data_IF_639673360443
#
_entry.id   IF_639673360443
#
_cell.length_a   1.000
_cell.length_b   1.000
_cell.length_c   1.000
_cell.angle_alpha   90.00
_cell.angle_beta   90.00
_cell.angle_gamma   90.00
#
_symmetry.space_group_name_H-M   'P 1'
#
loop_
_entity.id
_entity.type
_entity.pdbx_description
1 polymer ?
#
# COMPACT_ATOMS: atom_id res chain seq x y z
N UNK A 1 10.96 26.21 0.59
CA UNK A 1 10.21 25.73 2.03
C UNK A 1 10.18 24.54 2.15
N UNK A 2 10.68 24.12 3.30
CA UNK A 2 10.84 22.37 3.80
C UNK A 2 9.66 21.62 4.05
N UNK A 3 9.60 20.65 3.50
CA UNK A 3 8.99 19.37 3.35
C UNK A 3 8.48 18.72 4.96
N UNK A 4 7.77 18.66 5.55
CA UNK A 4 7.43 18.38 6.62
C UNK A 4 6.62 16.75 6.66
N UNK A 5 6.30 16.32 7.91
CA UNK A 5 5.99 14.86 7.42
C UNK A 5 3.91 15.22 6.86
N UNK A 6 4.10 16.09 7.86
CA UNK A 6 2.61 16.90 7.81
C UNK A 6 2.18 17.69 5.85
N UNK A 7 2.96 17.86 5.47
CA UNK A 7 2.59 18.34 4.05
C UNK A 7 1.78 17.62 3.26
N UNK A 8 0.82 18.17 2.57
CA UNK A 8 0.32 17.44 1.75
C UNK A 8 0.80 18.29 0.34
N UNK A 9 1.37 17.10 -0.60
CA UNK A 9 1.82 17.53 -1.68
C UNK A 9 0.70 17.10 -2.90
N UNK A 10 0.73 17.98 -4.37
CA UNK A 10 0.29 17.57 -5.12
C UNK A 10 0.54 16.23 -5.57
N UNK A 11 -0.20 15.47 -6.01
CA UNK A 11 0.23 14.03 -6.32
C UNK A 11 1.15 13.71 -7.71
N UNK A 12 0.93 14.44 -8.57
CA UNK A 12 1.93 14.77 -9.70
C UNK A 12 3.32 14.82 -9.03
N UNK A 13 3.41 16.05 -8.54
CA UNK A 13 4.80 15.92 -7.99
C UNK A 13 5.06 14.60 -6.55
N UNK A 14 4.25 14.25 -5.79
CA UNK A 14 4.97 13.16 -5.23
C UNK A 14 4.96 11.97 -6.11
N UNK A 15 4.52 11.70 -7.06
CA UNK A 15 4.58 10.66 -7.78
C UNK A 15 6.15 10.95 -8.86
N UNK A 16 6.55 11.75 -8.93
CA UNK A 16 7.61 12.61 -9.83
C UNK A 16 9.16 12.04 -8.66
N UNK A 17 8.86 12.89 -7.25
CA UNK A 17 9.29 12.38 -6.24
C UNK A 17 10.20 11.19 -6.08
N UNK A 18 9.17 9.83 -6.16
CA UNK A 18 9.69 8.63 -5.82
C UNK A 18 10.26 8.10 -7.05
N UNK A 19 9.57 8.55 -8.34
CA UNK A 19 10.38 7.91 -9.46
C UNK A 19 11.95 8.50 -9.66
N UNK A 20 11.88 9.57 -9.22
CA UNK A 20 13.36 10.00 -9.32
C UNK A 20 14.02 9.14 -8.14
N UNK A 21 13.92 9.06 -6.86
CA UNK A 21 14.66 8.30 -6.18
C UNK A 21 14.77 6.96 -6.02
N UNK A 22 13.64 6.24 -6.90
CA UNK A 22 13.60 5.11 -7.89
C UNK A 22 15.24 5.01 -8.89
N UNK A 23 15.16 6.06 -9.47
CA UNK A 23 15.73 6.44 -10.72
C UNK A 23 16.96 6.56 -10.20
N UNK A 24 17.77 6.97 -9.43
CA UNK A 24 18.95 7.53 -8.47
C UNK A 24 19.39 6.69 -7.67
N UNK A 25 18.64 5.88 -7.06
CA UNK A 25 18.80 5.21 -5.76
C UNK A 25 19.09 3.29 -5.84
N UNK A 26 18.14 3.19 -6.51
CA UNK A 26 17.28 1.44 -7.20
C UNK A 26 16.97 1.51 -8.54
N UNK A 27 18.33 2.30 -9.21
CA UNK A 27 18.50 2.22 -10.69
C UNK A 27 17.44 2.10 -11.54
N UNK A 28 16.02 2.61 -11.21
CA UNK A 28 14.55 2.32 -12.12
C UNK A 28 14.09 1.37 -11.71
N UNK A 29 14.46 0.15 -10.81
CA UNK A 29 13.37 -0.79 -10.29
C UNK A 29 11.96 -0.26 -9.82
N UNK A 30 11.12 -0.49 -10.36
CA UNK A 30 9.72 -0.12 -9.93
C UNK A 30 9.64 -0.93 -8.99
N UNK A 31 9.43 -2.08 -8.75
CA UNK A 31 9.02 -2.78 -7.77
C UNK A 31 10.12 -2.29 -6.19
N UNK A 32 11.15 -1.52 -6.43
CA UNK A 32 11.35 -0.97 -4.87
C UNK A 32 10.61 0.25 -4.38
N UNK A 33 9.25 0.04 -5.35
CA UNK A 33 8.01 0.83 -4.39
C UNK A 33 7.27 -0.10 -3.53
N UNK A 34 7.17 -1.76 -4.03
CA UNK A 34 7.06 -2.62 -2.75
C UNK A 34 7.62 -2.43 -1.50
N UNK A 35 9.32 -2.53 -1.53
CA UNK A 35 10.32 -2.36 -0.26
C UNK A 35 9.36 -0.82 0.46
N UNK A 36 9.47 0.20 -0.17
CA UNK A 36 8.60 1.34 0.23
C UNK A 36 7.91 0.90 1.01
N UNK A 37 6.60 0.66 0.59
CA UNK A 37 5.01 -0.28 1.18
C UNK A 37 5.62 -0.92 2.15
N UNK A 38 6.48 -2.24 2.42
CA UNK A 38 6.95 -3.10 3.39
C UNK A 38 7.32 -2.40 4.49
N UNK A 39 8.33 -1.07 4.31
CA UNK A 39 9.14 -0.25 5.20
C UNK A 39 8.64 1.15 5.90
N UNK A 40 7.26 1.12 5.19
CA UNK A 40 5.96 2.00 5.61
C UNK A 40 5.25 1.56 6.72
N UNK A 41 4.77 0.39 6.24
CA UNK A 41 3.94 -0.79 7.15
C UNK A 41 4.83 -0.86 8.80
N UNK A 42 6.03 -1.42 8.73
CA UNK A 42 6.78 -1.35 9.55
C UNK A 42 7.15 -0.56 10.89
N UNK A 43 7.05 1.04 9.94
CA UNK A 43 7.24 2.08 11.12
C UNK A 43 5.81 2.16 11.56
N UNK A 44 4.85 2.30 10.44
CA UNK A 44 3.28 2.90 11.02
C UNK A 44 2.57 2.25 11.88
N UNK A 45 3.20 0.59 12.08
CA UNK A 45 2.23 -0.45 12.98
C UNK A 45 3.42 -0.91 14.01
N UNK A 46 4.57 -0.43 13.96
CA UNK A 46 5.30 -0.79 15.23
C UNK A 46 5.58 0.61 16.20
N UNK A 47 5.67 1.79 15.24
CA UNK A 47 6.30 2.88 16.05
C UNK A 47 5.38 4.20 16.06
N UNK A 48 4.37 3.94 14.77
CA UNK A 48 3.56 4.93 14.03
C UNK A 48 2.36 4.86 14.56
N UNK A 49 1.21 5.87 13.96
CA UNK A 49 0.10 5.83 13.99
C UNK A 49 -0.81 4.72 14.58
N UNK A 50 -0.87 3.33 13.74
CA UNK A 50 -1.35 2.08 13.63
C UNK A 50 -0.73 1.59 14.45
N UNK A 51 -0.02 1.73 15.35
CA UNK A 51 0.93 0.57 15.82
C UNK A 51 -0.16 -0.42 17.50
N UNK A 52 -1.45 0.12 17.57
CA UNK A 52 -2.33 -0.84 18.24
C UNK A 52 -2.97 -1.61 17.53
N UNK A 53 -2.76 -1.54 16.37
CA UNK A 53 -3.42 -2.42 15.44
C UNK A 53 -2.51 -4.13 15.28
N UNK A 54 -1.04 -3.87 15.35
CA UNK A 54 -0.63 -5.01 16.23
C UNK A 54 -0.81 -5.68 17.45
N UNK A 55 -1.00 -4.81 18.06
CA UNK A 55 -1.12 -5.65 19.47
C UNK A 55 -3.06 -6.18 19.75
N UNK A 56 -3.69 -5.91 18.74
CA UNK A 56 -5.06 -6.36 18.76
C UNK A 56 -5.20 -7.87 18.24
N UNK A 57 -3.93 -8.07 17.43
CA UNK A 57 -3.69 -9.37 17.01
C UNK A 57 -4.71 -10.04 15.84
N UNK A 58 -5.58 -9.13 15.06
CA UNK A 58 -6.44 -9.04 14.27
C UNK A 58 -6.23 -8.91 12.78
N UNK A 59 -5.74 -10.25 11.90
CA UNK A 59 -5.51 -10.37 10.68
C UNK A 59 -7.19 -9.59 9.71
N UNK A 60 -7.89 -9.88 10.56
CA UNK A 60 -9.13 -9.33 9.89
C UNK A 60 -9.70 -8.03 10.17
N UNK A 61 -9.58 -7.44 11.35
CA UNK A 61 -9.89 -5.78 11.63
C UNK A 61 -8.76 -5.13 11.12
N UNK A 62 -7.52 -5.36 10.98
CA UNK A 62 -6.61 -4.80 9.80
C UNK A 62 -7.09 -4.75 8.11
N UNK A 63 -7.29 -5.96 7.87
CA UNK A 63 -8.20 -5.85 6.45
C UNK A 63 -9.00 -5.18 6.02
N UNK A 64 -10.40 -4.52 7.03
CA UNK A 64 -11.19 -3.74 7.01
C UNK A 64 -10.94 -2.53 7.09
N UNK A 65 -10.02 -2.40 7.83
CA UNK A 65 -9.22 -0.82 8.01
C UNK A 65 -9.07 -0.38 6.20
N UNK A 66 -8.74 -1.01 5.54
CA UNK A 66 -7.88 -0.50 4.35
C UNK A 66 -8.43 0.74 3.57
N UNK A 67 -9.70 0.92 4.03
CA UNK A 67 -10.22 2.15 3.25
C UNK A 67 -9.73 3.06 3.72
N UNK A 68 -9.78 2.69 5.02
CA UNK A 68 -9.49 4.70 5.71
C UNK A 68 -7.82 4.69 5.97
N UNK A 69 -7.07 3.48 5.91
CA UNK A 69 -5.55 4.19 6.00
C UNK A 69 -5.39 4.57 4.54
N UNK A 70 -5.75 4.08 3.59
CA UNK A 70 -5.94 4.50 2.31
C UNK A 70 -5.91 5.90 2.19
N UNK A 71 -7.15 6.11 2.68
CA UNK A 71 -7.84 7.56 2.54
C UNK A 71 -7.07 8.35 3.56
N UNK A 72 -6.25 8.23 4.72
CA UNK A 72 -5.44 9.22 5.50
C UNK A 72 -3.91 9.37 4.52
N UNK A 73 -3.94 9.09 3.65
CA UNK A 73 -2.76 9.12 2.23
C UNK A 73 -2.90 9.74 1.26
N UNK A 74 -3.70 9.05 0.94
CA UNK A 74 -4.40 9.75 -0.63
C UNK A 74 -6.20 10.62 -0.65
N UNK A 75 -5.92 11.10 -1.13
CA UNK A 75 -7.26 11.97 -1.66
C UNK A 75 -7.86 11.29 -3.08
N UNK A 76 -7.13 11.12 -3.72
CA UNK A 76 -7.74 10.37 -5.35
C UNK A 76 -7.91 8.81 -4.99
N UNK A 77 -8.61 8.05 -5.23
CA UNK A 77 -9.23 6.81 -5.53
C UNK A 77 -9.38 6.26 -4.37
N UNK A 78 -10.04 4.90 -4.02
CA UNK A 78 -10.33 4.58 -2.94
C UNK A 78 -9.71 2.92 -2.87
N UNK A 79 -9.49 2.54 -1.06
CA UNK A 79 -9.05 1.29 -1.31
C UNK A 79 -10.35 0.50 -0.69
N UNK A 80 -10.71 -0.64 -1.19
CA UNK A 80 -11.35 -1.69 -0.45
C UNK A 80 -10.70 -2.83 -0.13
N UNK A 81 -11.47 -3.33 1.05
CA UNK A 81 -11.10 -4.82 1.30
C UNK A 81 -12.33 -6.03 1.49
N UNK A 82 -12.07 -6.96 1.01
CA UNK A 82 -13.19 -8.48 1.34
C UNK A 82 -12.32 -9.46 1.89
N UNK A 83 -12.96 -9.55 2.97
CA UNK A 83 -12.13 -10.97 3.81
C UNK A 83 -12.91 -11.93 3.70
N UNK A 84 -12.79 -13.56 3.59
CA UNK A 84 -13.60 -14.55 3.28
C UNK A 84 -12.83 -15.33 3.83
N UNK A 85 -12.76 -16.13 5.06
CA UNK A 85 -12.02 -16.82 5.82
C UNK A 85 -10.64 -16.16 6.25
N UNK A 86 -9.81 -16.76 5.47
CA UNK A 86 -8.06 -15.92 5.90
C UNK A 86 -7.43 -15.65 4.05
N UNK A 87 -8.46 -15.22 3.52
CA UNK A 87 -8.46 -14.62 1.87
C UNK A 87 -8.59 -13.57 2.23
N UNK A 88 -7.80 -12.53 2.10
CA UNK A 88 -7.99 -10.56 2.09
C UNK A 88 -8.30 -10.61 0.45
N UNK A 89 -8.86 -9.76 -0.44
CA UNK A 89 -9.00 -9.39 -1.39
C UNK A 89 -8.94 -7.90 -1.23
N UNK A 90 -7.59 -7.28 -2.08
CA UNK A 90 -7.56 -5.63 -1.52
C UNK A 90 -8.05 -5.06 -3.10
N UNK A 91 -8.61 -3.96 -3.55
CA UNK A 91 -9.26 -3.29 -4.77
C UNK A 91 -8.56 -2.21 -4.38
N UNK A 92 -7.99 -1.20 -5.67
CA UNK A 92 -7.93 0.31 -5.81
C UNK A 92 -8.44 0.51 -6.66
N UNK A 93 -8.99 1.41 -6.98
CA UNK A 93 -9.87 1.87 -7.91
C UNK A 93 -10.64 3.76 -7.67
N UNK A 94 -10.66 3.87 -8.80
CA UNK A 94 -10.79 5.50 -8.96
C UNK A 94 -10.15 6.29 -9.01
N UNK A 95 -8.79 5.74 -8.94
CA UNK A 95 -7.29 6.60 -9.26
C UNK A 95 -7.30 7.25 -10.93
N UNK A 96 -7.99 8.44 -11.29
CA UNK A 96 -7.70 9.24 -12.47
C UNK A 96 -6.73 8.54 -13.18
N UNK A 97 -6.76 8.06 -14.87
CA UNK A 97 -5.87 6.72 -15.39
C UNK A 97 -4.69 7.71 -15.59
N UNK A 98 -4.62 9.26 -15.78
CA UNK A 98 -3.27 10.18 -15.68
C UNK A 98 -2.45 9.72 -14.24
N UNK A 99 -3.07 9.00 -13.33
CA UNK A 99 -2.37 8.92 -12.31
C UNK A 99 -2.17 7.66 -11.97
N UNK A 100 -2.62 6.86 -12.83
CA UNK A 100 -1.91 4.96 -13.02
C UNK A 100 -0.83 4.57 -13.06
N UNK A 101 0.02 4.47 -11.95
CA UNK A 101 1.29 4.58 -11.20
C UNK A 101 1.64 3.56 -10.91
N UNK A 102 2.70 2.74 -11.07
CA UNK A 102 3.54 1.58 -10.17
C UNK A 102 3.47 1.89 -8.76
N UNK A 103 3.48 3.18 -7.95
CA UNK A 103 3.56 3.50 -6.84
C UNK A 103 2.38 2.97 -6.02
N UNK A 104 0.97 3.53 -6.90
CA UNK A 104 -0.55 2.90 -6.41
C UNK A 104 -0.17 1.63 -6.57
N UNK A 105 0.79 0.96 -7.38
CA UNK A 105 0.16 -0.58 -6.64
C UNK A 105 1.41 -1.24 -5.95
N UNK A 106 2.27 -1.04 -6.49
CA UNK A 106 3.45 -1.79 -5.62
C UNK A 106 3.44 -1.12 -4.05
N UNK A 107 3.53 -0.26 -3.98
CA UNK A 107 4.25 0.70 -2.65
C UNK A 107 2.77 0.00 -1.66
N UNK A 108 1.85 0.19 -2.18
CA UNK A 108 0.01 -0.08 -1.18
C UNK A 108 0.29 -1.53 -1.01
N UNK A 109 0.37 -2.32 -1.71
CA UNK A 109 -0.01 -4.10 -2.02
C UNK A 109 1.48 -3.94 -0.93
N UNK A 110 2.82 -3.77 -0.86
CA UNK A 110 3.63 -3.95 -0.17
C UNK A 110 3.41 -3.68 1.31
N UNK A 111 2.80 -2.44 1.50
CA UNK A 111 2.36 -1.56 2.80
C UNK A 111 1.34 -3.02 3.82
N UNK A 112 0.07 -3.27 2.35
CA UNK A 112 -0.56 -4.23 3.03
C UNK A 112 -0.23 -5.62 3.04
N UNK A 113 0.71 -6.08 2.33
CA UNK A 113 1.10 -7.88 2.69
C UNK A 113 1.90 -7.59 4.32
N UNK A 114 2.52 -6.10 4.41
CA UNK A 114 3.83 -6.73 5.50
C UNK A 114 2.71 -6.39 6.69
N UNK A 115 1.66 -5.14 6.92
CA UNK A 115 1.05 -4.99 7.37
C UNK A 115 0.31 -6.39 8.07
N UNK A 116 -0.38 -6.90 7.17
CA UNK A 116 -1.05 -8.42 7.66
C UNK A 116 0.02 -9.44 7.97
N UNK A 117 1.24 -9.40 7.66
CA UNK A 117 2.15 -10.15 8.30
C UNK A 117 2.11 -10.11 10.11
N UNK A 118 2.55 -8.56 9.94
CA UNK A 118 2.99 -8.02 11.52
C UNK A 118 1.61 -7.79 12.03
N UNK A 119 0.37 -8.19 11.74
CA UNK A 119 -0.81 -8.25 12.98
C UNK A 119 -1.05 -9.76 12.81
N UNK A 120 -0.36 -10.40 11.80
CA UNK A 120 -1.32 -11.87 12.13
C UNK A 120 -0.19 -12.99 12.69
N UNK A 121 0.95 -12.31 12.79
CA UNK A 121 2.81 -12.76 12.80
C UNK A 121 3.24 -13.97 12.01
N UNK A 122 2.48 -14.26 11.06
CA UNK A 122 2.13 -15.02 9.82
C UNK A 122 3.03 -14.47 8.84
N UNK A 123 3.75 -15.45 7.98
CA UNK A 123 4.28 -14.95 6.32
C UNK A 123 2.65 -14.82 5.50
N UNK A 124 2.81 -14.08 4.65
CA UNK A 124 1.73 -13.73 3.49
C UNK A 124 1.89 -13.72 2.33
N UNK A 125 1.15 -15.02 1.57
CA UNK A 125 1.40 -14.46 -0.09
C UNK A 125 0.68 -14.29 -0.62
N UNK A 126 1.39 -13.45 -1.00
CA UNK A 126 0.33 -12.43 -2.38
C UNK A 126 0.11 -12.93 -3.54
N UNK A 127 -1.14 -12.33 -4.29
CA UNK A 127 -1.23 -13.11 -5.61
C UNK A 127 -2.26 -11.64 -6.60
N UNK A 128 -1.28 -11.42 -8.07
CA UNK A 128 -2.01 -10.06 -8.71
C UNK A 128 -2.43 -10.58 -9.48
N UNK A 129 -3.95 -10.06 -9.01
CA UNK A 129 -5.01 -10.34 -10.64
C UNK A 129 -5.14 -9.45 -11.79
N UNK A 130 -5.36 -8.15 -11.35
CA UNK A 130 -4.85 -6.70 -11.93
C UNK A 130 -3.87 -5.89 -11.14
N UNK A 131 -3.49 -4.88 -12.57
CA UNK A 131 -3.07 -3.89 -11.96
C UNK A 131 -2.70 -2.59 -12.91
N UNK A 132 -1.75 -1.59 -12.20
CA UNK A 132 -1.55 -0.70 -13.43
C UNK A 132 -0.55 -1.03 -14.31
N UNK A 133 0.44 -1.78 -13.53
CA UNK A 133 1.47 -1.92 -14.66
C UNK A 133 0.92 -3.38 -15.57
N UNK A 134 -0.36 -3.74 -15.25
CA UNK A 134 -0.57 -4.42 -16.69
C UNK A 134 -1.37 -3.63 -17.49
N UNK A 135 -1.73 -2.68 -17.49
CA UNK A 135 -2.54 -1.43 -18.11
C UNK A 135 -4.30 -1.80 -17.69
N UNK A 136 -4.23 -2.23 -16.18
CA UNK A 136 -5.41 -2.66 -15.73
C UNK A 136 -6.39 -0.90 -15.47
N UNK A 137 -7.39 -0.85 -15.35
CA UNK A 137 -8.18 -0.09 -14.83
C UNK A 137 -8.15 0.35 -13.06
N UNK A 138 -8.07 -1.16 -12.56
CA UNK A 138 -7.88 -0.70 -10.94
C UNK A 138 -6.72 -1.79 -10.81
N UNK A 139 -6.34 -1.81 -9.63
CA UNK A 139 -5.46 -2.83 -8.97
C UNK A 139 -6.11 -4.10 -7.76
N UNK A 140 -6.23 -5.04 -8.03
CA UNK A 140 -6.64 -6.46 -7.30
C UNK A 140 -5.41 -7.55 -7.39
N UNK A 141 -5.23 -6.94 -5.81
CA UNK A 141 -4.40 -8.21 -5.03
C UNK A 141 -5.20 -9.42 -3.97
N UNK A 142 -4.84 -10.60 -4.12
CA UNK A 142 -5.30 -11.62 -3.12
C UNK A 142 -4.25 -11.32 -2.21
N UNK A 143 -4.18 -11.77 -0.65
CA UNK A 143 -3.18 -12.04 0.04
C UNK A 143 -3.91 -13.24 1.07
N UNK A 144 -3.06 -13.91 1.75
CA UNK A 144 -3.51 -15.24 2.52
C UNK A 144 -2.29 -15.91 3.35
N UNK A 145 -2.21 -16.11 4.81
CA UNK A 145 -1.02 -16.29 5.21
C UNK A 145 -0.51 -17.88 4.19
N UNK A 146 0.91 -17.81 4.44
CA UNK A 146 1.52 -19.18 3.82
C UNK A 146 1.39 -20.32 4.32
#
# INVERSE_FOLDING_TARGET
>A
RPILASTVLPIEGFLRLQDEIVRQIYGGDEKSYFDFGEKSAQWSLTQGPYKHLVKSKSYEQFARLARGIYANYFTEGEATSEVIDDLVRLRIHGVPKQHHHAYFEYAICGYFKRGLELVSGKPVVMKAIRGFTRGDSDVFYEFRPA
#
